data_IF_984230761034
#
_entry.id   IF_984230761034
#
_cell.length_a   1.000
_cell.length_b   1.000
_cell.length_c   1.000
_cell.angle_alpha   90.00
_cell.angle_beta   90.00
_cell.angle_gamma   90.00
#
_symmetry.space_group_name_H-M   'P 1'
#
loop_
_entity.id
_entity.type
_entity.pdbx_description
1 polymer ?
#
# COMPACT_ATOMS: atom_id res chain seq x y z
N UNK A 1 13.80 32.03 23.07
CA UNK A 1 12.50 32.64 24.45
C UNK A 1 11.48 32.54 23.15
N UNK A 2 11.16 33.67 22.60
CA UNK A 2 9.81 33.83 21.70
C UNK A 2 9.55 32.42 20.55
N UNK A 3 10.83 31.78 19.95
CA UNK A 3 10.76 30.69 19.02
C UNK A 3 10.00 29.55 19.92
N UNK A 4 11.10 29.60 21.28
CA UNK A 4 10.62 28.15 22.25
C UNK A 4 8.68 28.26 22.42
N UNK A 5 8.54 29.60 22.64
CA UNK A 5 7.16 29.81 23.36
C UNK A 5 6.55 29.67 22.07
N UNK A 6 6.58 29.96 20.65
CA UNK A 6 5.85 29.27 19.39
C UNK A 6 6.06 27.83 19.18
N UNK A 7 7.24 27.47 19.34
CA UNK A 7 6.79 25.74 19.39
C UNK A 7 5.96 25.14 19.81
N UNK A 8 5.87 25.66 21.43
CA UNK A 8 4.81 25.22 22.57
C UNK A 8 3.77 25.30 22.16
N UNK A 9 3.57 26.24 22.16
CA UNK A 9 1.91 27.09 21.22
C UNK A 9 1.51 26.04 19.90
N UNK A 10 2.14 25.74 19.11
CA UNK A 10 1.46 25.03 18.24
C UNK A 10 1.51 23.14 18.41
N UNK A 11 2.36 23.17 19.37
CA UNK A 11 1.92 21.81 19.82
C UNK A 11 0.76 21.47 20.91
N UNK A 12 0.59 22.84 21.27
CA UNK A 12 -0.68 22.81 22.07
C UNK A 12 -1.81 23.38 21.60
N UNK A 13 -1.50 23.42 20.03
CA UNK A 13 -2.34 24.17 19.08
C UNK A 13 -2.60 22.83 18.29
N UNK A 14 -1.84 21.97 18.31
CA UNK A 14 -2.23 20.20 17.24
C UNK A 14 -3.60 19.16 18.04
N UNK A 15 -4.60 19.79 16.90
CA UNK A 15 -5.59 19.22 16.90
C UNK A 15 -5.17 17.86 16.71
N UNK A 16 -5.76 16.72 17.51
CA UNK A 16 -5.83 15.38 16.99
C UNK A 16 -6.11 14.74 15.31
N UNK A 17 -5.00 15.43 14.53
CA UNK A 17 -5.17 14.14 13.28
C UNK A 17 -5.80 13.26 13.27
N UNK A 18 -6.87 12.88 13.14
CA UNK A 18 -7.47 11.95 12.90
C UNK A 18 -6.76 11.21 11.35
N UNK A 19 -5.54 10.60 10.83
CA UNK A 19 -4.70 9.75 9.98
C UNK A 19 -5.91 8.97 9.34
N UNK A 20 -6.47 9.02 8.22
CA UNK A 20 -7.60 7.62 7.80
C UNK A 20 -6.40 7.15 6.65
N UNK A 21 -6.37 5.91 7.66
CA UNK A 21 -5.80 4.97 6.13
C UNK A 21 -6.02 5.39 4.34
N UNK A 22 -5.75 5.18 3.61
CA UNK A 22 -6.16 5.36 2.55
C UNK A 22 -6.81 4.34 2.27
N UNK A 23 -8.07 4.32 1.36
CA UNK A 23 -9.18 3.21 1.60
C UNK A 23 -8.16 2.24 0.25
N UNK A 24 -8.31 0.31 0.75
CA UNK A 24 -8.24 -0.56 0.27
C UNK A 24 -8.82 -1.45 0.50
N UNK A 25 -9.42 -2.18 -0.73
CA UNK A 25 -9.55 -3.54 -0.85
C UNK A 25 -8.82 -4.47 -1.17
N UNK A 26 -9.18 -5.87 -0.64
CA UNK A 26 -8.28 -7.00 -1.32
C UNK A 26 -9.02 -7.76 -1.65
N UNK A 27 -9.08 -8.43 -3.22
CA UNK A 27 -9.79 -9.42 -4.46
C UNK A 27 -8.92 -10.51 -4.59
N UNK A 28 -9.27 -11.61 -4.13
CA UNK A 28 -8.51 -12.78 -4.25
C UNK A 28 -9.46 -13.60 -5.08
N UNK A 29 -9.04 -13.86 -6.61
CA UNK A 29 -9.47 -14.71 -7.10
C UNK A 29 -8.78 -15.83 -7.56
N UNK A 30 -9.37 -17.40 -8.09
CA UNK A 30 -9.10 -18.22 -8.59
C UNK A 30 -9.27 -18.90 -9.32
N UNK A 31 -9.02 -18.73 -11.25
CA UNK A 31 -9.51 -19.15 -12.01
C UNK A 31 -9.04 -20.17 -12.42
N UNK A 32 -9.54 -21.98 -12.49
CA UNK A 32 -9.14 -23.09 -12.87
C UNK A 32 -9.98 -23.47 -14.65
N UNK A 33 -9.20 -23.25 -15.06
CA UNK A 33 -10.34 -23.20 -16.89
C UNK A 33 -11.37 -22.46 -16.92
N UNK A 34 -12.70 -23.24 -16.60
CA UNK A 34 -14.01 -22.26 -16.64
C UNK A 34 -14.24 -22.18 -15.00
N UNK A 35 -14.06 -22.56 -14.23
CA UNK A 35 -14.30 -21.95 -12.85
C UNK A 35 -13.57 -20.93 -11.90
N UNK A 36 -14.17 -20.26 -11.64
CA UNK A 36 -13.86 -19.01 -11.03
C UNK A 36 -14.26 -19.30 -9.42
N UNK A 37 -13.67 -19.38 -8.94
CA UNK A 37 -13.68 -19.06 -7.09
C UNK A 37 -13.03 -17.51 -6.24
N UNK A 38 -12.90 -17.12 -4.94
CA UNK A 38 -12.10 -16.35 -4.65
C UNK A 38 -13.04 -15.43 -3.03
N UNK A 39 -12.39 -14.76 -2.96
CA UNK A 39 -12.99 -13.72 -1.64
C UNK A 39 -12.60 -12.18 -2.15
N UNK A 40 -13.77 -11.29 -1.54
CA UNK A 40 -13.21 -10.01 -1.70
C UNK A 40 -13.49 -9.45 -0.36
N UNK A 41 -12.59 -8.92 0.09
CA UNK A 41 -12.61 -8.28 1.39
C UNK A 41 -12.49 -6.80 1.08
N UNK A 42 -13.67 -5.94 1.89
CA UNK A 42 -13.80 -4.65 1.27
C UNK A 42 -13.93 -3.94 3.20
N UNK A 43 -13.58 -3.15 3.16
CA UNK A 43 -13.65 -2.03 4.28
C UNK A 43 -14.84 -1.78 4.93
N UNK A 44 -15.19 -1.92 6.45
CA UNK A 44 -16.78 -1.64 6.47
C UNK A 44 -16.99 -0.14 6.28
N UNK A 45 -16.30 0.46 6.69
CA UNK A 45 -16.08 2.15 6.84
C UNK A 45 -16.13 2.40 4.97
N UNK A 46 -15.89 1.75 4.41
CA UNK A 46 -15.61 2.38 2.65
C UNK A 46 -17.34 1.63 2.11
N UNK A 47 -17.72 0.53 2.96
CA UNK A 47 -19.27 0.22 2.39
C UNK A 47 -20.57 1.19 2.71
N UNK A 48 -19.68 1.44 4.15
CA UNK A 48 -21.09 2.46 4.73
C UNK A 48 -20.97 4.34 4.28
N UNK A 49 -19.69 4.58 4.04
CA UNK A 49 -19.44 5.76 3.13
C UNK A 49 -20.03 5.62 1.65
N UNK A 50 -19.98 4.38 1.29
CA UNK A 50 -20.84 4.05 -0.59
C UNK A 50 -22.21 4.16 -0.40
N UNK A 51 -22.98 2.98 0.55
CA UNK A 51 -24.42 2.80 0.84
C UNK A 51 -24.86 2.59 1.51
N UNK A 52 -24.61 3.03 2.71
CA UNK A 52 -24.71 3.83 4.26
C UNK A 52 -24.76 2.13 4.74
N UNK A 53 -24.63 1.45 5.76
CA UNK A 53 -24.63 0.74 6.79
C UNK A 53 -24.91 1.24 7.83
N UNK A 54 -24.67 2.05 8.67
CA UNK A 54 -24.55 2.38 10.04
C UNK A 54 -26.22 3.08 10.11
N UNK A 55 -27.32 2.31 10.56
CA UNK A 55 -28.77 2.63 9.63
C UNK A 55 -28.32 3.59 11.08
N UNK A 56 -28.32 3.21 12.90
CA UNK A 56 -28.75 4.54 13.99
C UNK A 56 -28.06 5.49 13.79
N UNK A 57 -26.72 5.86 13.19
CA UNK A 57 -25.91 7.16 13.22
C UNK A 57 -24.64 7.03 14.10
N UNK A 58 -24.72 5.96 15.09
CA UNK A 58 -24.07 6.50 16.68
C UNK A 58 -22.50 6.36 15.83
N UNK A 59 -22.04 5.54 14.76
CA UNK A 59 -20.57 5.87 14.70
C UNK A 59 -20.46 4.47 14.50
N UNK A 60 -20.29 3.15 14.82
CA UNK A 60 -20.47 2.44 15.21
C UNK A 60 -21.43 1.17 14.31
N UNK A 61 -20.68 0.47 13.86
CA UNK A 61 -20.99 -0.81 11.98
C UNK A 61 -21.13 -2.20 13.37
N UNK A 62 -22.51 -2.29 13.14
CA UNK A 62 -22.71 -3.85 14.35
C UNK A 62 -23.13 -5.09 13.05
N UNK A 63 -22.53 -5.85 13.17
CA UNK A 63 -23.11 -7.37 12.41
C UNK A 63 -24.21 -7.38 11.84
N UNK A 64 -24.94 -6.99 13.00
CA UNK A 64 -26.91 -6.79 12.68
C UNK A 64 -27.03 -6.28 11.51
N UNK A 65 -27.07 -4.85 11.43
CA UNK A 65 -26.59 -3.96 10.42
C UNK A 65 -25.83 -3.98 8.80
N UNK A 66 -24.85 -4.83 9.28
CA UNK A 66 -23.79 -5.53 8.14
C UNK A 66 -25.04 -6.54 7.38
N UNK A 67 -25.84 -7.47 8.21
CA UNK A 67 -26.26 -8.40 8.03
C UNK A 67 -27.23 -8.37 7.32
N UNK A 68 -28.23 -6.81 7.85
CA UNK A 68 -29.72 -6.27 6.78
C UNK A 68 -29.48 -5.88 5.86
N UNK A 69 -27.93 -5.75 5.41
CA UNK A 69 -27.87 -4.97 3.76
C UNK A 69 -26.70 -6.36 3.06
N UNK A 70 -26.44 -7.61 3.21
CA UNK A 70 -26.15 -7.99 2.62
C UNK A 70 -26.18 -7.74 1.35
N UNK A 71 -27.67 -8.13 0.58
CA UNK A 71 -28.38 -8.22 -0.28
C UNK A 71 -27.51 -6.87 -1.67
N UNK A 72 -27.59 -5.36 -0.64
CA UNK A 72 -27.48 -4.23 -1.32
C UNK A 72 -25.80 -4.04 -1.90
N UNK A 73 -25.13 -4.54 -0.27
CA UNK A 73 -23.72 -4.72 -0.43
C UNK A 73 -22.81 -5.71 -1.55
N UNK A 74 -23.72 -6.74 -1.48
CA UNK A 74 -23.76 -7.83 -2.59
C UNK A 74 -23.58 -7.17 -3.95
N UNK A 75 -25.01 -6.66 -4.43
CA UNK A 75 -25.34 -6.51 -6.05
C UNK A 75 -24.58 -4.90 -6.09
N UNK A 76 -23.59 -4.25 -4.93
CA UNK A 76 -23.05 -3.14 -5.23
C UNK A 76 -21.86 -3.20 -5.82
N UNK A 77 -21.17 -4.29 -4.60
CA UNK A 77 -19.79 -4.42 -4.76
C UNK A 77 -19.52 -5.51 -6.75
N UNK A 78 -20.63 -6.28 -6.94
CA UNK A 78 -20.83 -6.93 -7.97
C UNK A 78 -21.12 -6.07 -8.92
N UNK A 79 -21.26 -5.18 -9.06
CA UNK A 79 -21.83 -4.11 -9.97
C UNK A 79 -20.30 -3.64 -10.53
N UNK A 80 -19.88 -3.28 -9.46
CA UNK A 80 -18.20 -2.63 -9.79
C UNK A 80 -16.96 -3.60 -10.32
N UNK A 81 -17.05 -5.16 -10.06
CA UNK A 81 -16.33 -6.26 -10.89
C UNK A 81 -16.42 -6.87 -12.02
N UNK A 82 -16.05 -7.02 -12.75
CA UNK A 82 -16.52 -7.93 -13.98
C UNK A 82 -15.29 -8.31 -14.43
N UNK A 83 -15.43 -9.61 -14.78
CA UNK A 83 -14.93 -10.88 -15.54
C UNK A 83 -15.36 -11.14 -16.86
N UNK A 84 -14.48 -11.26 -17.69
CA UNK A 84 -14.24 -11.85 -18.90
C UNK A 84 -13.03 -13.12 -19.61
N UNK A 85 -13.47 -13.82 -19.70
CA UNK A 85 -12.75 -15.38 -20.65
C UNK A 85 -13.94 -16.26 -21.45
N UNK A 86 -13.56 -15.41 -22.92
CA UNK A 86 -14.50 -15.81 -23.81
C UNK A 86 -15.61 -15.57 -23.78
N UNK A 87 -15.71 -14.51 -22.88
CA UNK A 87 -17.04 -13.83 -22.72
C UNK A 87 -17.27 -13.49 -21.12
N UNK A 88 -18.51 -12.92 -21.27
CA UNK A 88 -19.05 -12.77 -19.35
C UNK A 88 -18.90 -13.54 -18.78
N UNK A 89 -17.90 -13.66 -17.32
CA UNK A 89 -17.99 -14.90 -16.62
C UNK A 89 -19.52 -14.62 -15.33
N UNK A 90 -19.92 -14.98 -14.84
CA UNK A 90 -21.01 -15.37 -14.27
C UNK A 90 -20.57 -15.25 -12.65
N UNK A 91 -20.67 -14.46 -11.46
CA UNK A 91 -19.99 -14.37 -10.58
C UNK A 91 -21.25 -14.20 -9.59
N UNK A 92 -21.04 -14.86 -8.64
CA UNK A 92 -22.04 -14.52 -7.21
C UNK A 92 -21.35 -14.53 -5.80
N UNK A 93 -21.95 -13.87 -4.87
CA UNK A 93 -21.67 -14.23 -3.46
C UNK A 93 -22.03 -15.50 -3.09
N UNK A 94 -21.15 -16.40 -2.60
CA UNK A 94 -21.93 -17.50 -2.30
C UNK A 94 -22.18 -17.27 -0.34
N UNK A 95 -20.88 -16.52 0.05
CA UNK A 95 -21.03 -16.51 1.96
C UNK A 95 -20.72 -14.87 1.96
N UNK A 96 -21.24 -14.43 3.09
CA UNK A 96 -20.82 -13.10 3.78
C UNK A 96 -20.05 -13.62 4.75
N UNK A 97 -19.43 -12.96 5.40
CA UNK A 97 -18.02 -12.96 6.98
C UNK A 97 -17.92 -11.53 7.10
N UNK A 98 -17.19 -11.60 8.21
CA UNK A 98 -16.30 -10.54 8.61
C UNK A 98 -15.23 -10.90 9.00
N UNK A 99 -14.40 -10.16 8.67
CA UNK A 99 -12.48 -10.30 9.44
C UNK A 99 -11.97 -9.13 9.74
N UNK A 100 -11.00 -8.96 10.30
CA UNK A 100 -10.35 -7.88 10.91
C UNK A 100 -8.97 -7.65 10.15
N UNK A 101 -8.75 -6.91 9.42
CA UNK A 101 -7.42 -6.60 8.52
C UNK A 101 -6.35 -5.37 9.47
N UNK A 102 -5.43 -4.93 9.80
CA UNK A 102 -4.69 -3.90 10.63
C UNK A 102 -5.18 -2.42 10.47
N UNK A 103 -6.60 -2.26 9.54
CA UNK A 103 -6.58 -1.06 9.93
C UNK A 103 -8.49 -0.99 9.89
N UNK A 104 -9.29 -2.40 10.30
CA UNK A 104 -10.14 -2.17 10.92
C UNK A 104 -10.96 -3.57 10.71
N UNK A 105 -12.25 -3.01 10.50
CA UNK A 105 -13.40 -4.63 10.07
C UNK A 105 -13.42 -4.39 8.74
N UNK A 106 -13.61 -5.55 8.14
CA UNK A 106 -14.28 -5.50 6.42
C UNK A 106 -15.14 -6.52 6.53
N UNK A 107 -16.19 -6.17 5.67
CA UNK A 107 -16.93 -7.40 4.92
C UNK A 107 -16.06 -8.49 4.28
N UNK A 108 -16.40 -9.81 4.10
CA UNK A 108 -15.69 -10.38 3.22
C UNK A 108 -16.51 -11.28 2.88
N UNK A 109 -16.84 -11.45 1.44
CA UNK A 109 -17.27 -11.90 0.60
C UNK A 109 -16.70 -13.08 -0.77
N UNK A 110 -17.56 -14.40 0.05
CA UNK A 110 -16.98 -15.72 -1.04
C UNK A 110 -17.93 -15.35 -2.43
N UNK A 111 -16.57 -15.93 -2.80
CA UNK A 111 -17.27 -15.14 -4.63
C UNK A 111 -17.27 -16.82 -5.21
N UNK A 112 -17.66 -16.91 -5.92
CA UNK A 112 -18.37 -18.40 -6.72
C UNK A 112 -19.00 -18.09 -8.53
N UNK A 113 -18.03 -19.19 -9.31
CA UNK A 113 -18.61 -18.33 -10.44
C UNK A 113 -17.99 -19.39 -11.85
N UNK A 114 -18.27 -19.06 -12.80
CA UNK A 114 -17.83 -19.96 -13.85
C UNK A 114 -18.06 -18.81 -15.38
N UNK A 115 -16.49 -19.01 -15.85
CA UNK A 115 -16.42 -18.24 -17.72
C UNK A 115 -16.64 -19.17 -18.82
N UNK A 116 -17.04 -18.61 -19.54
CA UNK A 116 -17.53 -19.59 -21.12
C UNK A 116 -16.50 -20.30 -21.46
N UNK A 117 -15.06 -19.31 -21.78
CA UNK A 117 -13.87 -20.47 -21.95
C UNK A 117 -12.79 -20.55 -21.64
N UNK A 118 -12.07 -21.43 -21.30
CA UNK A 118 -10.57 -21.55 -20.50
C UNK A 118 -9.67 -21.43 -21.27
N UNK A 119 -9.77 -21.06 -22.86
CA UNK A 119 -8.65 -21.07 -23.86
C UNK A 119 -8.14 -19.89 -24.16
N UNK A 120 -8.70 -18.42 -23.98
CA UNK A 120 -9.30 -16.75 -24.02
C UNK A 120 -8.36 -16.62 -22.74
N UNK A 121 -7.66 -14.99 -22.78
CA UNK A 121 -7.06 -13.96 -21.92
C UNK A 121 -8.13 -14.28 -20.72
N UNK A 122 -7.82 -14.25 -19.85
CA UNK A 122 -8.83 -13.24 -18.90
C UNK A 122 -8.69 -12.04 -18.53
N UNK A 123 -9.93 -11.23 -19.16
CA UNK A 123 -9.73 -9.78 -18.52
C UNK A 123 -10.29 -9.56 -16.85
N UNK A 124 -9.88 -8.33 -16.09
CA UNK A 124 -11.01 -8.19 -14.90
C UNK A 124 -10.64 -6.42 -14.90
N UNK A 125 -12.07 -6.03 -14.96
CA UNK A 125 -11.85 -4.69 -14.42
C UNK A 125 -12.66 -4.78 -13.44
N UNK A 126 -12.41 -3.31 -12.99
CA UNK A 126 -12.96 -3.64 -11.08
C UNK A 126 -12.67 -1.73 -10.73
N UNK A 127 -13.82 -1.07 -10.58
CA UNK A 127 -13.75 -0.10 -10.38
C UNK A 127 -14.91 0.09 -8.59
N UNK A 128 -14.41 -0.09 -7.56
CA UNK A 128 -15.46 -0.44 -6.53
C UNK A 128 -15.49 0.90 -6.26
N UNK A 129 -14.67 1.86 -6.00
CA UNK A 129 -14.74 2.82 -5.01
C UNK A 129 -14.01 4.28 -6.27
N UNK A 130 -13.71 4.03 -7.25
CA UNK A 130 -12.82 5.24 -8.80
C UNK A 130 -13.49 6.35 -8.44
N UNK A 131 -15.16 6.02 -8.63
CA UNK A 131 -15.91 7.38 -8.84
C UNK A 131 -15.96 8.09 -7.18
N UNK A 132 -15.63 7.71 -6.27
CA UNK A 132 -15.95 8.32 -4.62
C UNK A 132 -14.47 8.41 -4.08
N UNK A 133 -13.34 7.79 -4.34
CA UNK A 133 -12.10 7.95 -3.75
C UNK A 133 -10.94 7.62 -5.23
N UNK A 134 -10.19 8.90 -5.13
CA UNK A 134 -9.34 8.94 -6.23
C UNK A 134 -8.44 8.72 -5.29
N UNK A 135 -8.14 8.19 -4.51
CA UNK A 135 -6.86 7.58 -3.78
C UNK A 135 -6.77 5.95 -3.68
N UNK A 136 -8.34 5.53 -4.10
CA UNK A 136 -8.56 4.41 -3.75
C UNK A 136 -8.07 3.01 -4.60
N UNK A 137 -7.56 1.95 -3.73
CA UNK A 137 -6.62 1.13 -4.68
C UNK A 137 -7.30 -0.61 -4.02
N UNK A 138 -7.16 -1.20 -5.35
CA UNK A 138 -7.47 -2.46 -5.00
C UNK A 138 -6.43 -3.26 -5.87
N UNK A 139 -6.23 -4.06 -4.32
CA UNK A 139 -5.19 -5.08 -4.56
C UNK A 139 -5.49 -6.09 -4.57
N UNK A 140 -5.50 -6.81 -5.75
CA UNK A 140 -6.00 -8.14 -6.67
C UNK A 140 -4.76 -9.39 -6.38
N UNK A 141 -4.96 -10.25 -5.84
CA UNK A 141 -4.61 -11.83 -6.13
C UNK A 141 -4.97 -12.84 -6.84
N UNK A 142 -4.67 -13.24 -8.58
CA UNK A 142 -5.22 -13.66 -9.06
C UNK A 142 -4.11 -15.17 -8.93
N UNK A 143 -4.73 -16.48 -8.95
CA UNK A 143 -4.78 -17.75 -9.46
C UNK A 143 -5.02 -18.12 -10.59
N UNK A 144 -4.45 -17.64 -11.81
CA UNK A 144 -5.10 -18.17 -13.22
C UNK A 144 -4.15 -19.48 -13.70
N UNK A 145 -4.90 -20.53 -13.75
CA UNK A 145 -4.40 -22.32 -14.21
C UNK A 145 -3.13 -22.32 -13.32
N UNK A 146 -2.96 -22.27 -12.00
CA UNK A 146 -1.94 -22.20 -11.33
C UNK A 146 -1.00 -21.29 -11.21
N UNK A 147 -1.09 -20.18 -11.85
CA UNK A 147 0.04 -19.50 -11.85
C UNK A 147 -0.61 -18.43 -11.10
N UNK A 148 0.31 -17.66 -10.55
CA UNK A 148 0.08 -16.61 -9.29
C UNK A 148 0.40 -15.21 -9.67
N UNK A 149 -0.46 -14.35 -9.87
CA UNK A 149 -0.16 -12.88 -10.12
C UNK A 149 -0.93 -12.19 -9.76
N UNK A 150 -0.34 -10.74 -9.02
CA UNK A 150 -0.77 -9.70 -8.11
C UNK A 150 -0.33 -8.67 -9.18
N UNK A 151 -1.34 -7.20 -8.58
CA UNK A 151 -1.35 -6.40 -9.23
C UNK A 151 -2.23 -5.54 -8.48
N UNK A 152 -2.25 -4.07 -8.50
CA UNK A 152 -2.66 -3.09 -7.81
C UNK A 152 -3.29 -2.45 -9.23
N UNK A 153 -5.09 -1.90 -8.88
CA UNK A 153 -6.08 -1.78 -9.41
C UNK A 153 -6.43 0.00 -8.83
N UNK A 154 -6.30 1.13 -9.85
CA UNK A 154 -6.45 2.48 -9.41
C UNK A 154 -7.17 3.02 -10.39
N UNK A 155 -7.49 4.25 -10.52
CA UNK A 155 -8.92 4.89 -11.09
C UNK A 155 -7.63 5.06 -12.43
N UNK A 156 -6.49 5.26 -13.15
CA UNK A 156 -5.36 5.12 -14.16
C UNK A 156 -5.35 3.68 -14.13
N UNK A 157 -5.75 2.88 -14.38
CA UNK A 157 -5.57 1.30 -14.36
C UNK A 157 -6.38 0.67 -13.76
N UNK A 158 -8.39 0.67 -14.15
CA UNK A 158 -9.05 -0.21 -13.69
C UNK A 158 -9.34 -1.59 -14.34
N UNK A 159 -8.42 -1.78 -15.05
CA UNK A 159 -8.14 -2.89 -16.12
C UNK A 159 -6.97 -3.92 -16.08
N UNK A 160 -7.21 -4.91 -16.14
CA UNK A 160 -5.57 -6.15 -16.44
C UNK A 160 -6.11 -7.09 -17.25
N UNK A 161 -5.32 -7.46 -18.00
CA UNK A 161 -5.38 -8.42 -18.69
C UNK A 161 -4.36 -9.43 -18.61
N UNK A 162 -4.47 -11.00 -18.27
CA UNK A 162 -3.76 -11.78 -18.15
C UNK A 162 -3.78 -13.11 -19.37
N UNK A 163 -3.02 -13.60 -20.01
CA UNK A 163 -2.74 -15.10 -20.62
C UNK A 163 -2.37 -16.45 -20.21
N UNK A 164 -3.07 -17.22 -19.83
CA UNK A 164 -3.03 -18.63 -19.72
C UNK A 164 -1.54 -18.53 -20.23
N UNK A 165 -0.51 -19.50 -18.99
CA UNK A 165 0.68 -19.77 -19.34
C UNK A 165 1.23 -18.86 -19.42
N UNK A 166 1.67 -17.33 -19.49
CA UNK A 166 2.57 -16.38 -19.20
C UNK A 166 3.12 -16.32 -18.02
N UNK A 167 4.15 -17.08 -17.93
CA UNK A 167 5.00 -17.26 -16.66
C UNK A 167 6.56 -16.34 -16.84
N UNK A 168 6.07 -15.45 -17.25
CA UNK A 168 7.36 -14.38 -17.11
C UNK A 168 7.81 -13.70 -15.74
N UNK A 169 7.95 -14.47 -15.04
CA UNK A 169 8.80 -14.16 -13.80
C UNK A 169 9.58 -12.50 -13.61
N UNK A 170 10.50 -11.96 -15.41
CA UNK A 170 10.81 -11.22 -15.67
C UNK A 170 9.79 -9.99 -16.20
N UNK A 171 9.19 -10.38 -16.82
CA UNK A 171 7.99 -9.29 -16.86
C UNK A 171 7.49 -8.96 -15.60
N UNK A 172 6.90 -9.99 -14.54
CA UNK A 172 6.51 -9.79 -12.84
C UNK A 172 7.20 -9.05 -12.41
N UNK A 173 8.82 -8.88 -12.15
CA UNK A 173 9.58 -8.12 -11.55
C UNK A 173 9.87 -7.01 -12.30
N UNK A 174 9.89 -6.60 -13.88
CA UNK A 174 9.79 -5.69 -14.18
C UNK A 174 8.61 -4.60 -13.76
N UNK A 175 7.45 -5.16 -13.87
CA UNK A 175 5.88 -4.86 -12.90
C UNK A 175 6.37 -4.15 -12.25
N UNK A 176 6.52 -5.03 -10.51
CA UNK A 176 6.92 -4.41 -9.85
C UNK A 176 8.13 -3.40 -9.52
N UNK A 177 8.38 -3.55 -10.18
CA UNK A 177 9.64 -2.07 -10.24
C UNK A 177 9.17 -0.78 -10.19
N UNK A 178 7.86 -1.38 -11.67
CA UNK A 178 7.56 -0.11 -12.26
C UNK A 178 6.42 0.61 -11.53
N UNK A 179 5.90 -0.04 -10.78
CA UNK A 179 4.74 0.08 -9.39
C UNK A 179 5.52 0.60 -8.14
N UNK A 180 6.74 0.54 -8.02
CA UNK A 180 7.31 0.77 -6.97
C UNK A 180 7.74 2.18 -6.96
N UNK A 181 8.13 2.59 -8.29
CA UNK A 181 8.60 3.68 -8.77
C UNK A 181 7.42 4.73 -8.79
N UNK A 182 6.35 4.19 -9.88
CA UNK A 182 5.31 4.73 -9.32
C UNK A 182 4.50 5.46 -8.01
N UNK A 183 4.59 4.57 -6.77
CA UNK A 183 4.35 4.49 -5.07
C UNK A 183 5.03 5.74 -5.02
N UNK A 184 6.55 5.85 -5.20
CA UNK A 184 6.87 7.10 -4.75
C UNK A 184 6.49 8.27 -5.63
N UNK A 185 6.45 8.07 -6.33
CA UNK A 185 5.94 8.90 -7.25
C UNK A 185 4.86 9.93 -7.07
N UNK A 186 3.58 9.37 -6.68
CA UNK A 186 2.57 9.61 -5.96
C UNK A 186 2.42 9.91 -5.00
N UNK A 187 3.58 9.20 -3.87
CA UNK A 187 3.21 9.20 -2.39
C UNK A 187 4.03 10.66 -2.37
N UNK A 188 3.69 12.14 -1.48
CA UNK A 188 3.73 13.27 -1.42
C UNK A 188 4.89 13.28 -0.38
N UNK A 189 4.53 12.08 0.63
CA UNK A 189 5.12 11.97 2.27
C UNK A 189 6.57 11.29 1.39
N UNK A 190 6.87 10.55 0.46
CA UNK A 190 7.86 9.85 0.18
C UNK A 190 8.53 10.56 -0.46
N UNK A 191 8.11 11.87 -1.77
CA UNK A 191 8.96 12.37 -2.25
C UNK A 191 9.70 13.45 -1.08
N UNK A 192 8.76 14.12 -0.11
CA UNK A 192 9.25 15.40 0.81
C UNK A 192 10.61 14.23 1.68
N UNK A 193 10.07 13.00 1.92
CA UNK A 193 10.84 12.65 2.64
C UNK A 193 12.37 12.24 2.03
N UNK A 194 12.81 11.88 0.81
CA UNK A 194 13.33 11.82 0.33
C UNK A 194 14.05 12.51 -0.29
N UNK A 195 13.61 13.88 -0.50
CA UNK A 195 14.03 15.13 -0.53
C UNK A 195 14.69 16.01 0.26
N UNK A 196 14.10 16.03 2.02
CA UNK A 196 14.36 16.06 3.20
C UNK A 196 15.74 14.90 3.69
N UNK A 197 15.76 14.08 3.02
CA UNK A 197 17.05 13.12 3.71
C UNK A 197 18.49 13.21 2.67
N UNK A 198 18.12 13.89 1.65
CA UNK A 198 19.02 13.84 0.59
C UNK A 198 19.82 15.31 0.38
N UNK A 199 18.88 16.23 0.96
CA UNK A 199 19.39 17.58 0.70
C UNK A 199 20.34 17.54 1.42
N UNK A 200 20.38 17.90 2.79
CA UNK A 200 22.19 17.49 3.50
C UNK A 200 23.24 17.17 2.54
N UNK A 201 23.03 16.03 1.66
CA UNK A 201 23.95 15.28 1.20
C UNK A 201 24.48 16.24 -0.05
N UNK A 202 23.97 17.32 -0.51
CA UNK A 202 23.84 18.15 -1.69
C UNK A 202 24.34 19.51 -0.88
N UNK A 203 23.65 19.81 0.18
CA UNK A 203 24.03 20.92 1.03
C UNK A 203 24.66 20.91 2.25
N UNK A 204 25.63 21.29 2.34
CA UNK A 204 26.56 21.12 3.82
C UNK A 204 26.40 22.88 4.82
N UNK A 205 26.33 22.16 6.29
CA UNK A 205 25.98 23.53 6.69
C UNK A 205 27.11 23.64 7.38
N UNK A 206 27.91 24.67 6.96
CA UNK A 206 29.38 24.92 7.24
C UNK A 206 29.35 26.56 7.68
N UNK A 207 29.63 27.21 8.79
CA UNK A 207 29.75 28.29 9.18
C UNK A 207 28.35 29.07 9.34
N UNK A 208 27.44 28.13 9.93
CA UNK A 208 25.87 28.89 10.02
C UNK A 208 25.36 28.79 8.82
N UNK A 209 25.94 28.62 7.17
CA UNK A 209 25.55 28.58 6.09
C UNK A 209 25.17 27.52 5.37
N UNK A 210 23.92 27.40 4.71
CA UNK A 210 24.11 26.19 3.84
C UNK A 210 25.03 26.64 2.48
N UNK A 211 26.17 25.60 2.10
CA UNK A 211 26.95 25.91 1.52
C UNK A 211 26.91 24.75 0.78
N UNK A 212 26.55 24.84 -0.83
CA UNK A 212 26.68 23.23 -2.36
C UNK A 212 28.20 22.80 -1.68
N UNK A 213 27.96 21.79 -2.09
CA UNK A 213 28.92 20.20 -1.78
C UNK A 213 29.78 20.88 -2.79
N UNK A 214 31.53 21.26 -2.62
CA UNK A 214 32.80 21.96 -3.53
C UNK A 214 33.07 20.96 -4.60
N UNK A 215 32.39 19.41 -4.83
CA UNK A 215 32.86 18.76 -5.87
C UNK A 215 30.98 17.76 -5.97
N UNK A 216 31.62 17.47 -7.32
CA UNK A 216 30.29 16.23 -7.61
C UNK A 216 30.65 15.26 -6.91
N UNK A 217 31.78 14.75 -6.85
CA UNK A 217 32.16 13.44 -6.69
C UNK A 217 31.87 13.45 -4.82
N UNK A 218 32.08 13.78 -4.33
CA UNK A 218 31.29 14.18 -3.05
C UNK A 218 30.18 14.00 -2.63
N UNK A 219 29.35 14.97 -3.34
CA UNK A 219 28.16 14.95 -3.02
C UNK A 219 27.12 13.52 -3.69
N UNK A 220 27.56 12.50 -4.75
CA UNK A 220 27.84 11.20 -5.54
C UNK A 220 27.87 10.60 -4.52
N UNK A 221 28.93 10.44 -3.38
CA UNK A 221 29.20 9.63 -2.36
C UNK A 221 28.39 9.37 -1.40
N UNK A 222 28.22 10.60 -0.83
CA UNK A 222 27.64 10.87 -0.04
C UNK A 222 25.27 10.45 0.04
N UNK A 223 25.50 10.78 -1.52
CA UNK A 223 23.58 10.24 -2.06
C UNK A 223 23.78 8.49 -2.18
N UNK A 224 24.70 8.05 -2.98
CA UNK A 224 25.20 6.86 -2.74
C UNK A 224 25.08 5.90 -1.20
N UNK A 225 25.86 6.72 -0.70
CA UNK A 225 25.68 5.91 0.95
C UNK A 225 24.61 5.85 1.98
N UNK A 226 23.73 7.21 1.28
CA UNK A 226 22.44 7.16 1.99
C UNK A 226 21.25 6.59 1.56
N UNK A 227 21.27 6.44 0.46
CA UNK A 227 20.45 5.57 -0.40
C UNK A 227 20.38 4.07 -0.15
N UNK A 228 22.39 3.92 -0.03
CA UNK A 228 22.08 2.49 0.24
C UNK A 228 21.91 1.64 1.67
N UNK A 229 22.27 2.68 2.79
CA UNK A 229 22.09 2.68 3.92
C UNK A 229 20.79 2.28 3.94
N UNK A 230 19.76 3.12 3.60
CA UNK A 230 18.56 3.33 3.85
C UNK A 230 17.54 1.45 3.10
N UNK A 231 18.06 1.90 1.98
CA UNK A 231 17.20 0.38 0.93
C UNK A 231 18.21 -0.87 2.10
N UNK A 232 19.28 -1.06 2.24
CA UNK A 232 19.56 -2.24 3.00
C UNK A 232 18.90 -2.12 4.22
N UNK A 233 18.75 -1.57 5.26
CA UNK A 233 17.55 -1.45 6.42
C UNK A 233 16.60 -1.58 5.98
N UNK A 234 15.80 -1.18 5.32
CA UNK A 234 14.44 -1.29 4.62
C UNK A 234 14.66 -2.70 4.50
N UNK A 235 15.45 -3.23 2.95
CA UNK A 235 15.08 -4.76 3.15
C UNK A 235 15.29 -5.33 4.29
N UNK A 236 15.79 -5.36 4.98
CA UNK A 236 16.28 -6.28 6.22
C UNK A 236 15.19 -6.56 7.00
N UNK A 237 14.11 -5.09 7.68
CA UNK A 237 12.60 -5.04 7.78
C UNK A 237 11.51 -6.12 7.11
N UNK A 238 11.64 -5.50 5.99
CA UNK A 238 11.02 -6.07 4.81
C UNK A 238 10.80 -7.57 4.68
N UNK A 239 11.98 -7.89 4.87
CA UNK A 239 12.14 -9.19 4.78
C UNK A 239 11.37 -10.21 6.15
N UNK A 240 11.91 -9.12 7.55
CA UNK A 240 11.58 -9.92 8.74
C UNK A 240 9.75 -9.57 8.70
N UNK A 241 9.46 -8.58 8.28
CA UNK A 241 7.94 -8.87 8.36
C UNK A 241 7.73 -9.78 7.57
N UNK A 242 7.82 -10.10 5.45
CA UNK A 242 6.71 -10.84 5.19
C UNK A 242 7.42 -11.78 5.45
N UNK A 243 8.51 -12.19 6.46
CA UNK A 243 8.31 -13.47 6.80
C UNK A 243 7.77 -13.84 7.70
N UNK A 244 7.34 -13.02 8.80
CA UNK A 244 6.43 -13.12 9.90
C UNK A 244 7.23 -13.44 10.65
N UNK A 245 8.38 -12.70 11.04
CA UNK A 245 9.29 -13.08 12.16
C UNK A 245 9.00 -11.90 13.16
N UNK A 246 8.66 -11.09 12.59
CA UNK A 246 8.12 -9.20 13.39
C UNK A 246 6.83 -8.62 12.73
N UNK A 247 5.74 -9.03 13.39
CA UNK A 247 4.53 -8.36 13.46
C UNK A 247 4.18 -6.94 14.39
N UNK A 248 4.01 -5.74 13.86
CA UNK A 248 3.71 -4.73 14.69
C UNK A 248 2.72 -4.10 13.66
N UNK A 249 2.02 -3.58 14.79
CA UNK A 249 0.55 -3.07 14.39
C UNK A 249 1.24 -1.58 13.59
N UNK A 250 -0.29 -1.41 12.49
CA UNK A 250 0.01 -0.41 11.62
C UNK A 250 0.21 0.84 11.55
N UNK A 251 -0.89 1.22 12.60
CA UNK A 251 -0.82 2.61 13.01
C UNK A 251 0.30 3.17 14.14
N UNK A 252 1.60 1.82 14.53
CA UNK A 252 2.51 2.83 15.43
C UNK A 252 3.39 2.48 14.07
N UNK A 253 3.66 1.77 13.07
CA UNK A 253 4.66 2.23 12.19
C UNK A 253 4.44 3.23 11.58
N UNK A 254 2.81 3.32 11.13
CA UNK A 254 2.59 4.50 10.02
C UNK A 254 3.22 5.80 11.05
N UNK A 255 2.81 5.82 12.00
CA UNK A 255 3.11 6.94 13.43
C UNK A 255 4.59 7.30 13.24
N UNK A 256 5.43 6.01 13.30
CA UNK A 256 6.95 6.26 13.33
C UNK A 256 7.56 6.40 12.08
N UNK A 257 7.11 6.35 10.59
CA UNK A 257 7.26 6.72 9.36
C UNK A 257 6.99 8.25 9.28
N UNK A 258 5.91 8.77 9.75
CA UNK A 258 5.44 10.50 9.63
C UNK A 258 6.47 10.89 10.43
N UNK A 259 6.57 10.18 11.98
CA UNK A 259 7.36 11.02 13.04
C UNK A 259 9.18 11.22 12.52
N UNK A 260 9.43 9.93 11.40
CA UNK A 260 10.85 10.02 10.62
C UNK A 260 10.82 11.10 9.45
N UNK A 261 9.62 11.43 9.13
CA UNK A 261 9.69 12.80 8.16
C UNK A 261 10.13 14.27 8.68
N UNK A 262 9.42 14.46 9.62
CA UNK A 262 9.14 15.53 10.35
C UNK A 262 10.67 15.45 11.23
N UNK A 263 10.81 14.56 11.60
CA UNK A 263 12.41 14.92 12.60
C UNK A 263 13.75 15.20 11.26
N UNK A 264 13.47 14.51 9.84
CA UNK A 264 14.13 14.72 8.84
C UNK A 264 14.11 16.53 8.48
N UNK A 265 12.82 16.78 8.59
CA UNK A 265 12.84 17.85 7.87
C UNK A 265 13.34 19.06 8.68
N UNK A 266 12.95 19.05 9.88
CA UNK A 266 13.58 19.60 11.26
C UNK A 266 15.02 19.50 11.29
N UNK A 267 15.68 18.31 11.38
CA UNK A 267 17.49 18.48 10.63
C UNK A 267 17.64 19.39 9.74
N UNK A 268 16.88 19.72 8.67
CA UNK A 268 17.63 20.68 7.74
C UNK A 268 16.84 21.83 8.09
N UNK A 269 16.45 22.31 9.22
CA UNK A 269 15.86 23.75 9.70
C UNK A 269 17.33 23.83 10.74
N UNK A 270 17.12 22.85 11.53
CA UNK A 270 18.16 22.97 12.94
C UNK A 270 19.26 21.94 12.09
N UNK A 271 19.89 21.53 11.72
CA UNK A 271 21.37 20.48 11.99
C UNK A 271 21.54 20.65 12.80
N UNK A 272 21.42 18.77 13.20
CA UNK A 272 21.94 18.90 15.18
C UNK A 272 22.58 17.25 14.32
N UNK A 273 22.25 16.65 13.53
CA UNK A 273 23.27 15.47 12.93
C UNK A 273 23.85 15.45 11.15
N UNK A 274 24.73 15.97 11.28
CA UNK A 274 25.83 16.48 10.42
C UNK A 274 26.71 15.16 9.79
N UNK A 275 27.55 14.49 10.44
CA UNK A 275 28.41 13.41 10.45
C UNK A 275 28.08 11.83 10.23
N UNK A 276 26.55 11.49 10.53
CA UNK A 276 26.24 10.38 10.46
C UNK A 276 24.91 10.00 9.86
N UNK A 277 24.91 10.42 8.72
CA UNK A 277 23.66 10.49 8.14
C UNK A 277 23.32 9.42 7.50
N UNK A 278 24.10 8.58 7.02
CA UNK A 278 24.03 7.13 6.64
C UNK A 278 23.16 6.24 7.83
N UNK A 279 23.74 6.56 9.23
CA UNK A 279 23.62 5.92 10.28
C UNK A 279 21.81 6.54 10.64
N UNK A 280 21.67 7.76 10.33
CA UNK A 280 19.84 8.15 10.48
C UNK A 280 19.16 7.24 9.17
N UNK A 281 19.97 7.57 7.98
CA UNK A 281 19.17 6.72 6.56
C UNK A 281 19.28 5.60 6.98
N UNK A 282 19.89 4.66 7.87
CA UNK A 282 19.79 3.28 8.33
C UNK A 282 18.38 3.11 9.21
N UNK A 283 18.42 3.76 10.36
CA UNK A 283 17.63 3.68 11.11
C UNK A 283 16.27 4.15 10.48
N UNK A 284 16.11 5.10 9.86
CA UNK A 284 14.73 5.36 9.15
C UNK A 284 14.25 4.54 8.04
N UNK A 285 15.04 3.50 7.10
CA UNK A 285 14.76 2.70 6.79
C UNK A 285 14.64 1.16 7.22
N UNK A 286 14.94 1.12 8.45
CA UNK A 286 14.31 0.07 9.52
C UNK A 286 13.25 0.54 9.67
N UNK A 287 12.70 1.19 9.71
CA UNK A 287 11.24 2.17 10.21
C UNK A 287 10.54 1.70 9.41
N UNK A 288 10.89 2.15 8.21
CA UNK A 288 10.04 1.96 6.97
C UNK A 288 9.86 0.82 6.15
N UNK A 289 10.55 0.05 6.35
CA UNK A 289 10.61 -1.00 5.76
C UNK A 289 9.57 -2.35 6.47
N UNK A 290 8.85 -1.72 7.65
CA UNK A 290 7.30 -2.25 8.02
C UNK A 290 5.59 -1.88 7.35
N UNK A 291 6.08 -0.58 7.24
CA UNK A 291 5.32 -0.16 6.74
C UNK A 291 4.47 -0.98 5.00
N UNK A 292 5.34 -1.41 4.19
CA UNK A 292 4.46 -1.92 2.92
C UNK A 292 4.31 -3.27 3.46
N UNK A 293 5.56 -4.03 3.93
CA UNK A 293 5.28 -5.31 4.41
C UNK A 293 4.08 -6.30 4.89
N UNK A 294 3.09 -5.29 5.64
CA UNK A 294 1.69 -5.41 6.27
C UNK A 294 0.74 -5.80 5.00
N UNK A 295 0.86 -4.89 4.29
CA UNK A 295 -0.06 -4.97 3.09
C UNK A 295 0.02 -6.21 1.75
N UNK A 296 1.21 -6.06 1.60
CA UNK A 296 1.50 -7.97 1.20
C UNK A 296 0.79 -8.89 1.74
N UNK A 297 1.30 -9.31 2.87
CA UNK A 297 1.37 -10.32 4.09
C UNK A 297 -0.28 -10.30 3.89
N UNK A 298 -1.01 -9.61 4.09
CA UNK A 298 -2.93 -9.18 4.28
C UNK A 298 -3.27 -10.41 2.74
N UNK A 299 -2.35 -9.76 1.66
CA UNK A 299 -2.83 -10.00 0.51
C UNK A 299 -2.50 -12.06 0.15
N UNK A 300 -1.52 -12.17 1.31
CA UNK A 300 -1.47 -14.01 1.54
C UNK A 300 -0.94 -14.35 0.12
N UNK A 301 -0.05 -13.74 -0.40
CA UNK A 301 0.60 -13.98 -2.03
C UNK A 301 1.93 -15.92 -1.63
N UNK A 302 1.98 -16.32 -2.10
CA UNK A 302 2.93 -17.40 -1.91
C UNK A 302 4.05 -17.00 -1.90
N UNK A 303 5.11 -17.48 -1.17
CA UNK A 303 6.51 -17.23 -0.53
C UNK A 303 7.08 -16.30 -1.85
N UNK A 304 7.56 -17.49 -3.01
CA UNK A 304 8.47 -17.30 -3.43
C UNK A 304 8.17 -16.32 -4.91
N UNK A 305 6.68 -15.59 -5.13
CA UNK A 305 5.99 -14.55 -5.83
C UNK A 305 6.19 -13.49 -4.58
N UNK A 306 5.98 -13.56 -3.42
CA UNK A 306 6.18 -12.52 -2.09
C UNK A 306 7.67 -12.03 -2.36
N UNK A 307 8.54 -12.92 -2.24
CA UNK A 307 9.96 -12.47 -1.99
C UNK A 307 10.16 -11.66 -3.84
N UNK A 308 9.76 -12.35 -4.21
CA UNK A 308 10.10 -11.80 -6.17
C UNK A 308 9.48 -10.18 -6.05
N UNK A 309 8.20 -10.13 -5.94
CA UNK A 309 7.31 -8.54 -5.41
C UNK A 309 8.37 -7.33 -4.65
N UNK A 310 8.89 -7.85 -3.52
CA UNK A 310 9.88 -7.64 -2.42
C UNK A 310 10.80 -7.02 -2.70
N UNK A 311 11.47 -7.63 -3.57
CA UNK A 311 12.72 -7.32 -4.12
C UNK A 311 12.46 -6.42 -5.85
N UNK A 312 11.36 -6.51 -6.68
CA UNK A 312 10.95 -5.78 -7.29
C UNK A 312 10.47 -4.00 -6.82
N UNK A 313 9.80 -4.39 -6.02
CA UNK A 313 9.38 -3.17 -5.49
C UNK A 313 10.76 -1.86 -4.68
N UNK A 314 11.64 -2.63 -3.64
CA UNK A 314 12.38 -1.57 -3.36
C UNK A 314 13.48 -1.64 -3.89
#
# INVERSE_FOLDING_TARGET
MIRQILLVLLALCALPALAHKASDSYLQLKVNGVEVSGQWDIALRDIDFAIGLDANGDGDITWGEVRAKHTDISAWALGRLSLQRGGHCSLQVSEHLIDKHTDGSYAVMRLAGTCPDASEELTLHYRLLFDQDDLHRGLLKLNLDGVTHAAVLSPDKPEITYQSGETSRLKQFGQYVVEGVWHIWIGFDHILFLLALLLPAVLVYEAKRWQGTPTFGLALRQVVGVVTAFTLAHSITLTLASLEFISLPSRWVESAIAASVVLAAANNLWPVVERRRWLVAFVFGLIHGFGFASVLTELGLPKDALVLSLLGFN
#
